data_IF_861663518758
#
_entry.id   IF_861663518758
#
_cell.length_a   1.000
_cell.length_b   1.000
_cell.length_c   1.000
_cell.angle_alpha   90.00
_cell.angle_beta   90.00
_cell.angle_gamma   90.00
#
_symmetry.space_group_name_H-M   'P 1'
#
loop_
_entity.id
_entity.type
_entity.pdbx_description
1 polymer ?
#
# COMPACT_ATOMS: atom_id res chain seq x y z
N UNK A 1 -4.54 12.92 -31.31
CA UNK A 1 -4.48 11.33 -30.67
C UNK A 1 -4.21 11.81 -29.35
N UNK A 2 -5.06 11.61 -28.41
CA UNK A 2 -4.73 11.95 -26.59
C UNK A 2 -3.68 11.17 -25.97
N UNK A 3 -2.96 11.97 -25.45
CA UNK A 3 -1.63 11.42 -24.26
C UNK A 3 -2.95 11.65 -23.23
N UNK A 4 -2.98 10.84 -22.39
CA UNK A 4 -3.74 11.04 -21.04
C UNK A 4 -2.50 10.58 -20.30
N UNK A 5 -1.35 11.98 -20.24
CA UNK A 5 -0.39 11.59 -19.17
C UNK A 5 -0.88 12.35 -18.03
N UNK A 6 -2.45 11.94 -17.13
CA UNK A 6 -2.13 12.39 -16.07
C UNK A 6 -1.28 11.73 -15.07
N UNK A 7 -0.64 12.25 -14.38
CA UNK A 7 0.38 11.67 -12.96
C UNK A 7 -0.49 10.89 -12.60
N UNK A 8 0.22 9.88 -12.02
CA UNK A 8 -0.89 9.32 -10.65
C UNK A 8 -1.20 9.76 -9.22
N UNK A 9 -2.63 10.63 -9.56
CA UNK A 9 -2.25 12.04 -8.61
C UNK A 9 -2.19 11.43 -7.24
N UNK A 10 -2.30 10.82 -6.26
CA UNK A 10 -2.00 10.20 -4.78
C UNK A 10 -2.14 8.76 -4.88
N UNK A 11 -1.24 8.15 -5.86
CA UNK A 11 -1.12 6.71 -5.56
C UNK A 11 0.54 7.10 -5.26
N UNK A 12 1.18 6.18 -3.78
CA UNK A 12 2.32 6.31 -3.79
C UNK A 12 2.93 4.50 -3.72
N UNK A 13 3.83 4.16 -3.96
CA UNK A 13 4.15 2.45 -3.98
C UNK A 13 5.40 2.12 -3.24
N UNK A 14 5.22 1.47 -2.43
CA UNK A 14 6.89 0.70 -1.96
C UNK A 14 6.74 -0.39 -1.70
N UNK A 15 7.46 -0.87 -2.25
CA UNK A 15 8.65 -2.29 -2.02
C UNK A 15 9.20 -2.66 -0.66
N UNK A 16 8.14 -3.92 -0.73
CA UNK A 16 8.74 -4.59 0.79
C UNK A 16 8.64 -6.22 0.21
N UNK A 17 9.04 -6.81 -0.88
CA UNK A 17 9.54 -8.02 -1.38
C UNK A 17 10.65 -8.00 -0.56
N UNK A 18 10.64 -9.76 0.11
CA UNK A 18 11.99 -10.15 0.27
C UNK A 18 12.05 -9.71 1.78
N UNK A 19 11.78 -8.89 2.42
CA UNK A 19 11.81 -8.10 3.54
C UNK A 19 11.23 -9.00 4.72
N UNK A 20 11.25 -8.91 5.75
CA UNK A 20 10.65 -10.01 7.01
C UNK A 20 9.95 -9.40 7.42
N UNK A 21 8.94 -9.68 7.51
CA UNK A 21 7.19 -9.07 8.50
C UNK A 21 7.66 -7.90 9.70
N UNK A 22 8.60 -7.96 10.30
CA UNK A 22 9.25 -6.62 11.19
C UNK A 22 9.57 -5.45 9.92
N UNK A 23 10.42 -5.90 8.97
CA UNK A 23 11.50 -4.42 8.23
C UNK A 23 9.87 -4.20 7.11
N UNK A 24 9.35 -4.95 6.65
CA UNK A 24 8.13 -4.68 5.99
C UNK A 24 7.15 -3.82 6.86
N UNK A 25 6.85 -4.44 8.11
CA UNK A 25 6.27 -3.35 9.05
C UNK A 25 6.63 -1.74 9.08
N UNK A 26 8.02 -1.82 9.66
CA UNK A 26 8.51 -0.83 9.81
C UNK A 26 8.32 0.47 8.44
N UNK A 27 8.60 -0.45 7.54
CA UNK A 27 8.71 0.59 6.38
C UNK A 27 7.36 1.05 5.81
N UNK A 28 6.18 0.09 6.12
CA UNK A 28 4.92 0.56 5.78
C UNK A 28 4.06 1.57 6.78
N UNK A 29 5.07 1.55 8.03
CA UNK A 29 4.39 2.53 9.20
C UNK A 29 4.98 4.11 9.35
N UNK A 30 6.36 3.85 8.24
CA UNK A 30 7.19 5.29 8.09
C UNK A 30 6.55 5.69 6.78
N UNK A 31 6.07 5.48 5.89
CA UNK A 31 5.74 5.31 4.71
C UNK A 31 4.15 6.16 5.21
N UNK A 32 3.38 5.64 6.42
CA UNK A 32 1.75 5.97 6.69
C UNK A 32 2.31 7.05 7.09
N UNK A 33 2.94 7.79 8.26
CA UNK A 33 3.41 8.66 8.82
C UNK A 33 3.86 9.72 7.85
N UNK A 34 4.75 9.26 7.32
CA UNK A 34 5.19 10.62 6.01
C UNK A 34 4.31 11.01 4.80
N UNK A 35 3.34 9.93 4.54
CA UNK A 35 2.44 10.46 3.63
C UNK A 35 1.65 11.62 3.64
N UNK A 36 2.18 12.22 2.12
CA UNK A 36 1.55 13.73 2.30
C UNK A 36 -0.13 14.09 2.07
N UNK A 37 -0.69 15.05 2.37
CA UNK A 37 -1.92 15.05 2.53
C UNK A 37 -3.03 15.05 1.05
N UNK A 38 -2.13 14.57 -0.10
CA UNK A 38 -2.14 14.58 -1.12
C UNK A 38 -2.70 13.13 -1.49
N UNK A 39 -1.63 12.46 -0.70
CA UNK A 39 -1.36 11.01 -1.11
C UNK A 39 -3.00 10.32 -0.85
N UNK A 40 -3.78 9.96 -1.83
CA UNK A 40 -4.81 9.20 -1.47
C UNK A 40 -4.69 7.31 -0.99
N UNK A 41 -3.71 6.85 -2.14
CA UNK A 41 -3.34 5.64 -1.59
C UNK A 41 -2.12 4.99 -1.91
N UNK A 42 -1.64 3.80 -0.15
CA UNK A 42 -0.34 3.67 -0.69
C UNK A 42 -0.19 1.98 -1.01
N UNK A 43 0.22 1.49 -2.44
CA UNK A 43 0.37 0.04 -2.68
C UNK A 43 1.40 -0.15 -2.18
N UNK A 44 1.30 -1.26 -1.94
CA UNK A 44 2.30 -2.28 -0.98
C UNK A 44 2.23 -3.24 -2.32
N UNK A 45 3.65 -3.58 -2.67
CA UNK A 45 4.65 -4.48 -3.07
C UNK A 45 5.20 -5.50 -2.39
N UNK A 46 4.32 -7.09 -2.34
CA UNK A 46 5.12 -7.58 -1.35
C UNK A 46 5.52 -9.04 -2.20
N UNK A 47 5.03 -8.89 -3.48
CA UNK A 47 5.49 -9.96 -4.26
C UNK A 47 4.48 -11.50 -4.44
N UNK A 48 4.44 -12.77 -4.62
CA UNK A 48 3.70 -13.65 -5.06
C UNK A 48 4.09 -14.91 -3.82
N UNK A 49 5.80 -14.86 -3.80
CA UNK A 49 6.61 -16.27 -3.33
C UNK A 49 7.26 -15.34 -2.25
N UNK A 50 6.29 -16.21 -0.74
CA UNK A 50 6.85 -15.50 0.26
C UNK A 50 5.96 -14.34 1.07
N UNK A 51 5.10 -13.82 -0.58
CA UNK A 51 4.28 -12.66 0.00
C UNK A 51 2.76 -12.90 0.54
N UNK A 52 2.68 -14.54 0.89
CA UNK A 52 1.37 -14.66 1.56
C UNK A 52 1.43 -14.51 2.99
N UNK A 53 2.30 -14.37 3.81
CA UNK A 53 2.84 -13.90 4.89
C UNK A 53 3.00 -12.24 5.47
N UNK A 54 3.49 -11.53 4.12
CA UNK A 54 3.67 -10.57 4.01
C UNK A 54 2.00 -10.16 3.76
N UNK A 55 1.71 -10.41 2.73
CA UNK A 55 0.01 -10.04 2.33
C UNK A 55 -1.07 -10.29 3.58
N UNK A 56 -0.79 -11.52 4.60
CA UNK A 56 -1.25 -11.70 5.42
C UNK A 56 -1.51 -10.57 6.76
N UNK A 57 0.01 -10.49 6.63
CA UNK A 57 0.31 -9.74 8.04
C UNK A 57 -0.05 -8.18 7.76
N UNK A 58 -0.02 -7.58 6.40
CA UNK A 58 -0.55 -6.27 5.68
C UNK A 58 -1.95 -6.10 6.04
N UNK A 59 -2.70 -7.07 5.85
CA UNK A 59 -4.17 -7.16 5.44
C UNK A 59 -4.83 -7.00 7.14
N UNK A 60 -3.93 -7.70 8.34
CA UNK A 60 -4.24 -8.03 9.67
C UNK A 60 -3.61 -7.12 10.60
N UNK A 61 -2.72 -6.46 10.38
CA UNK A 61 -2.08 -5.40 11.05
C UNK A 61 -2.30 -4.23 10.54
N UNK A 62 -2.86 -3.74 9.17
CA UNK A 62 -3.58 -2.36 8.72
C UNK A 62 -4.50 -2.30 8.54
N UNK A 63 -5.61 -2.94 8.61
CA UNK A 63 -6.95 -3.17 8.41
C UNK A 63 -7.52 -2.20 9.60
N UNK A 64 -6.71 -2.26 10.73
CA UNK A 64 -7.33 -1.44 12.37
C UNK A 64 -6.29 0.02 12.43
N UNK A 65 -5.56 0.26 11.91
CA UNK A 65 -4.66 1.27 11.40
C UNK A 65 -5.33 2.65 11.41
N UNK A 66 -5.20 3.48 12.09
CA UNK A 66 -6.24 4.79 12.03
C UNK A 66 -6.21 5.56 10.94
N UNK A 67 -4.49 5.65 10.04
CA UNK A 67 -4.63 6.18 9.13
C UNK A 67 -5.26 5.61 7.87
N UNK A 68 -5.46 4.39 7.83
CA UNK A 68 -5.86 3.27 6.64
C UNK A 68 -7.42 3.20 7.19
N UNK A 69 -8.37 3.58 5.91
CA UNK A 69 -9.57 3.92 5.66
C UNK A 69 -10.24 2.63 5.48
N UNK A 70 -9.47 1.72 4.08
CA UNK A 70 -9.95 0.57 3.77
C UNK A 70 -8.88 -0.27 3.15
N UNK A 71 -8.63 -1.68 3.01
CA UNK A 71 -7.94 -2.44 2.19
C UNK A 71 -8.67 -2.47 0.89
N UNK A 72 -7.45 -2.43 -0.46
CA UNK A 72 -8.21 -2.92 -1.37
C UNK A 72 -7.38 -3.64 -2.09
N UNK A 73 -7.67 -5.11 -2.32
CA UNK A 73 -7.19 -6.05 -3.28
C UNK A 73 -7.17 -5.54 -4.35
N UNK A 74 -6.17 -5.59 -5.08
CA UNK A 74 -5.57 -5.41 -7.29
C UNK A 74 -5.87 -7.02 -7.71
N UNK A 75 -6.17 -6.57 -8.45
CA UNK A 75 -6.01 -7.81 -9.42
C UNK A 75 -4.86 -8.67 -9.76
N UNK A 76 -3.70 -7.85 -9.41
CA UNK A 76 -2.36 -8.48 -8.66
C UNK A 76 -2.16 -8.80 -7.38
N UNK A 77 -2.04 -10.20 -7.31
CA UNK A 77 -2.10 -10.99 -5.76
C UNK A 77 -0.88 -10.40 -5.55
N UNK A 78 0.12 -9.89 -5.90
CA UNK A 78 1.74 -9.53 -5.13
C UNK A 78 1.21 -7.97 -4.57
N UNK A 79 0.50 -7.26 -5.19
CA UNK A 79 0.13 -6.39 -4.66
C UNK A 79 -1.10 -6.00 -3.10
N UNK A 80 -0.97 -4.87 -2.03
CA UNK A 80 -1.86 -4.56 -1.47
C UNK A 80 -2.07 -2.73 -1.42
N UNK A 81 -3.66 -2.54 -1.55
CA UNK A 81 -3.68 -0.96 -1.63
C UNK A 81 -4.36 -0.68 -0.22
N UNK A 82 -3.05 -0.14 0.09
CA UNK A 82 -3.93 0.96 1.83
C UNK A 82 -4.30 1.95 1.47
N UNK A 83 -6.23 2.36 1.28
CA UNK A 83 -6.44 3.48 0.82
C UNK A 83 -6.42 4.51 2.35
N UNK A 84 -5.42 5.62 2.04
CA UNK A 84 -5.61 6.28 2.99
C UNK A 84 -7.02 8.06 2.91
N UNK A 85 -6.86 7.80 2.34
CA UNK A 85 -8.15 9.74 1.35
C UNK A 85 -9.47 8.71 0.72
N UNK A 86 -10.62 9.28 0.73
CA UNK A 86 -11.63 9.38 -0.05
C UNK A 86 -11.10 9.86 -1.26
N UNK A 87 -11.97 9.77 -3.02
CA UNK A 87 -11.74 10.84 -3.85
C UNK A 87 -13.25 11.03 -3.37
N UNK A 88 -13.80 12.26 -3.31
CA UNK A 88 -15.11 13.07 -3.56
C UNK A 88 -15.08 13.39 -4.97
#
# INVERSE_FOLDING_TARGET
MAKLDTPQSGIVEIDVHGLTKQQAKACIEQKLKNAAKSTYRIRVIHGFHGGTELRNMIRNDFKKHPKVKRIELGLNPGNTDLVIRELF
#
